data_IF_458596158600
#
_entry.id   IF_458596158600
#
_cell.length_a   1.000
_cell.length_b   1.000
_cell.length_c   1.000
_cell.angle_alpha   90.00
_cell.angle_beta   90.00
_cell.angle_gamma   90.00
#
_symmetry.space_group_name_H-M   'P 1'
#
loop_
_entity.id
_entity.type
_entity.pdbx_description
1 polymer ?
#
# COMPACT_ATOMS: atom_id res chain seq x y z
N UNK A 1 -3.31 8.38 -78.86
CA UNK A 1 -4.03 9.34 -77.43
C UNK A 1 -3.82 8.68 -76.00
N UNK A 2 -2.96 8.76 -75.65
CA UNK A 2 -2.79 7.64 -74.52
C UNK A 2 -3.68 7.52 -73.01
N UNK A 3 -4.46 6.96 -72.50
CA UNK A 3 -5.51 6.65 -71.85
C UNK A 3 -5.02 6.75 -70.45
N UNK A 4 -4.71 7.74 -69.43
CA UNK A 4 -4.59 7.14 -67.61
C UNK A 4 -5.33 6.77 -67.24
N UNK A 5 -5.48 5.75 -66.64
CA UNK A 5 -5.85 4.97 -65.15
C UNK A 5 -5.83 5.67 -64.20
N UNK A 6 -7.16 6.02 -63.49
CA UNK A 6 -7.26 6.69 -62.33
C UNK A 6 -7.58 5.12 -61.10
N UNK A 7 -7.41 5.10 -60.53
CA UNK A 7 -7.30 4.08 -59.37
C UNK A 7 -7.36 5.28 -57.76
N UNK A 8 -8.74 4.82 -57.47
CA UNK A 8 -9.51 4.97 -56.12
C UNK A 8 -8.97 4.01 -55.30
N UNK A 9 -8.19 4.48 -54.19
CA UNK A 9 -7.97 3.68 -52.91
C UNK A 9 -8.96 4.08 -51.73
N UNK A 10 -10.06 3.13 -51.40
CA UNK A 10 -10.68 2.92 -50.45
C UNK A 10 -9.55 3.08 -49.04
N UNK A 11 -10.07 4.14 -47.80
CA UNK A 11 -9.05 3.66 -46.71
C UNK A 11 -10.20 3.55 -45.60
N UNK A 12 -10.01 2.46 -45.36
CA UNK A 12 -10.75 1.48 -44.23
C UNK A 12 -10.40 2.41 -42.73
N UNK A 13 -11.10 3.08 -42.44
CA UNK A 13 -10.95 3.61 -40.61
C UNK A 13 -10.92 2.77 -39.97
N UNK A 14 -10.14 2.20 -39.13
CA UNK A 14 -9.86 1.28 -37.86
C UNK A 14 -10.20 2.15 -37.11
N UNK A 15 -11.38 1.72 -36.36
CA UNK A 15 -12.30 2.34 -34.75
C UNK A 15 -11.03 1.35 -33.74
N UNK A 16 -10.18 2.50 -33.27
CA UNK A 16 -9.11 2.26 -32.13
C UNK A 16 -10.48 2.04 -30.92
N UNK A 17 -10.44 1.23 -30.31
CA UNK A 17 -11.41 1.43 -29.07
C UNK A 17 -10.14 1.53 -28.00
N UNK A 18 -10.40 2.80 -27.89
CA UNK A 18 -9.31 3.57 -26.64
C UNK A 18 -10.39 2.61 -24.99
N UNK A 19 -9.31 1.83 -24.59
CA UNK A 19 -9.11 1.00 -23.24
C UNK A 19 -9.37 2.10 -22.50
N UNK A 20 -10.12 2.38 -21.43
CA UNK A 20 -10.61 3.01 -20.80
C UNK A 20 -9.23 2.56 -19.35
N UNK A 21 -8.05 3.48 -19.04
CA UNK A 21 -7.14 2.60 -18.60
C UNK A 21 -7.86 3.33 -16.95
N UNK A 22 -7.74 2.19 -16.29
CA UNK A 22 -8.51 2.23 -14.91
C UNK A 22 -7.38 3.04 -14.47
N UNK A 23 -7.12 4.21 -13.39
CA UNK A 23 -6.49 4.96 -12.49
C UNK A 23 -6.30 3.71 -11.43
N UNK A 24 -5.09 3.82 -11.39
CA UNK A 24 -4.16 3.00 -10.53
C UNK A 24 -4.67 4.05 -9.30
N UNK A 25 -4.54 3.33 -7.95
CA UNK A 25 -5.07 2.80 -6.44
C UNK A 25 -3.51 4.26 -6.22
N UNK A 26 -3.68 5.43 -5.20
CA UNK A 26 -2.61 5.78 -5.03
C UNK A 26 -1.88 5.09 -3.31
N UNK A 27 -0.62 4.99 -3.37
CA UNK A 27 0.24 4.53 -2.52
C UNK A 27 1.37 5.23 -1.82
N UNK A 28 1.61 4.55 -0.37
CA UNK A 28 2.45 5.30 0.64
C UNK A 28 3.50 3.83 1.11
N UNK A 29 4.71 3.70 0.94
CA UNK A 29 5.31 3.09 1.35
C UNK A 29 5.73 3.22 3.07
N UNK A 30 6.04 2.44 3.50
CA UNK A 30 6.58 3.01 5.14
C UNK A 30 7.99 1.79 5.62
N UNK A 31 8.56 2.01 6.11
CA UNK A 31 9.44 1.02 7.13
C UNK A 31 10.68 0.87 6.32
N UNK A 32 10.94 1.83 5.52
CA UNK A 32 12.29 2.17 5.03
C UNK A 32 13.29 1.39 5.24
N UNK A 33 14.06 2.79 6.62
CA UNK A 33 15.46 2.42 7.23
C UNK A 33 14.81 2.67 8.50
N UNK A 34 13.17 2.26 8.97
CA UNK A 34 13.07 2.47 10.41
C UNK A 34 13.26 1.21 11.48
N UNK A 35 14.52 0.94 11.49
CA UNK A 35 14.12 -0.14 12.62
C UNK A 35 13.98 0.12 14.06
N UNK A 36 13.33 -0.95 14.78
CA UNK A 36 13.66 -0.47 16.51
C UNK A 36 15.02 -0.33 16.87
N UNK A 37 15.64 0.53 17.79
CA UNK A 37 16.92 0.93 17.86
C UNK A 37 17.74 0.02 18.63
N UNK A 38 17.07 -1.55 18.39
CA UNK A 38 17.51 -2.94 19.36
C UNK A 38 16.99 -4.13 19.19
N UNK A 39 16.23 -3.99 17.72
CA UNK A 39 14.89 -4.96 17.17
C UNK A 39 15.15 -5.00 16.12
N UNK A 40 13.71 -5.68 15.42
CA UNK A 40 13.40 -5.88 13.94
C UNK A 40 12.92 -4.81 13.70
N UNK A 41 12.68 -4.76 11.91
CA UNK A 41 12.26 -3.57 11.10
C UNK A 41 11.18 -4.33 10.32
N UNK A 42 10.69 -3.25 9.62
CA UNK A 42 9.51 -3.32 9.47
C UNK A 42 9.33 -2.33 7.80
N UNK A 43 8.37 -3.23 6.84
CA UNK A 43 8.74 -2.38 5.43
C UNK A 43 7.12 -2.92 4.38
N UNK A 44 7.22 -2.17 3.75
CA UNK A 44 5.70 -2.51 3.52
C UNK A 44 4.78 -1.16 2.60
N UNK A 45 4.21 -0.92 1.90
CA UNK A 45 3.27 -0.54 1.22
C UNK A 45 1.78 -0.26 1.59
N UNK A 46 1.45 0.75 1.99
CA UNK A 46 -0.59 0.53 1.67
C UNK A 46 -1.05 1.27 -0.14
N UNK A 47 -2.09 0.89 -0.24
CA UNK A 47 -2.79 1.00 -1.25
C UNK A 47 -4.37 1.58 -0.64
N UNK A 48 -4.44 3.07 -0.96
CA UNK A 48 -5.52 3.59 -1.02
C UNK A 48 -6.88 3.95 -2.04
N UNK A 49 -7.66 2.47 -1.21
CA UNK A 49 -8.79 2.14 -2.05
C UNK A 49 -9.94 3.85 -1.73
N UNK A 50 -11.33 3.54 -2.43
CA UNK A 50 -12.30 4.52 -2.18
C UNK A 50 -12.68 4.79 -0.13
N UNK A 51 -12.39 3.49 0.01
CA UNK A 51 -13.16 3.49 1.69
C UNK A 51 -12.37 2.39 2.54
N UNK A 52 -11.13 1.88 1.60
CA UNK A 52 -10.53 0.35 2.50
C UNK A 52 -8.83 1.12 1.89
N UNK A 53 -7.80 0.27 2.63
CA UNK A 53 -6.61 0.40 2.98
C UNK A 53 -5.74 -1.50 2.45
N UNK A 54 -5.66 -1.08 1.36
CA UNK A 54 -5.06 -2.37 1.69
C UNK A 54 -3.15 -1.88 2.14
N UNK A 55 -3.36 -3.38 2.65
CA UNK A 55 -1.37 -3.53 3.42
C UNK A 55 -0.91 -4.54 3.10
N UNK A 56 -0.01 -4.32 2.93
CA UNK A 56 0.91 -5.34 2.47
C UNK A 56 2.29 -5.41 2.77
N UNK A 57 2.98 -6.09 3.10
CA UNK A 57 4.75 -5.29 3.33
C UNK A 57 5.23 -7.53 4.90
N UNK A 58 6.16 -6.76 5.45
CA UNK A 58 7.02 -7.72 5.98
C UNK A 58 7.30 -6.90 7.35
N UNK A 59 7.54 -7.92 8.76
CA UNK A 59 8.34 -7.67 9.52
C UNK A 59 9.31 -8.45 9.92
N UNK A 60 10.11 -8.07 10.17
CA UNK A 60 11.14 -9.10 9.93
C UNK A 60 11.96 -8.74 12.11
N UNK A 61 12.43 -9.86 12.63
CA UNK A 61 12.86 -9.62 14.06
C UNK A 61 14.36 -10.46 13.93
N UNK A 62 15.06 -9.40 14.65
CA UNK A 62 16.76 -9.64 14.26
C UNK A 62 17.26 -10.45 15.58
N UNK A 63 17.84 -11.68 15.44
CA UNK A 63 18.66 -12.45 16.71
C UNK A 63 19.56 -11.79 17.52
N UNK A 64 19.51 -12.67 18.85
CA UNK A 64 19.50 -13.61 19.57
C UNK A 64 17.96 -14.15 20.01
N UNK A 65 17.45 -13.07 20.33
CA UNK A 65 16.20 -13.37 21.42
C UNK A 65 14.87 -12.28 21.40
N UNK A 66 13.83 -12.01 20.99
CA UNK A 66 13.07 -11.02 21.04
C UNK A 66 11.77 -11.22 20.41
N UNK A 67 11.09 -10.55 20.32
CA UNK A 67 10.00 -10.51 19.32
C UNK A 67 9.65 -8.92 18.54
N UNK A 68 9.32 -8.44 17.44
CA UNK A 68 9.45 -7.85 16.53
C UNK A 68 7.73 -7.80 16.50
N UNK A 69 6.80 -6.53 17.03
CA UNK A 69 5.68 -6.36 16.55
C UNK A 69 5.65 -4.93 16.08
N UNK A 70 4.66 -5.28 14.81
CA UNK A 70 4.41 -4.01 13.72
C UNK A 70 2.66 -3.87 14.67
N UNK A 71 2.35 -2.75 14.83
CA UNK A 71 1.23 -2.16 15.04
C UNK A 71 0.38 -1.31 14.03
N UNK A 72 -0.81 -1.56 13.38
CA UNK A 72 -1.21 -0.14 12.44
C UNK A 72 -2.56 0.30 13.49
N UNK A 73 -2.41 1.37 13.40
CA UNK A 73 -3.97 1.99 14.00
C UNK A 73 -4.57 2.65 13.02
N UNK A 74 -6.04 2.21 12.38
CA UNK A 74 -6.17 3.23 11.21
C UNK A 74 -7.52 4.02 11.89
N UNK A 75 -7.53 5.38 11.50
CA UNK A 75 -8.47 6.28 11.75
C UNK A 75 -9.47 7.14 10.62
N UNK A 76 -10.20 7.54 10.94
CA UNK A 76 -11.29 8.18 10.20
C UNK A 76 -11.02 9.67 10.79
N UNK A 77 -11.03 10.50 10.26
CA UNK A 77 -10.67 12.05 11.24
C UNK A 77 -9.76 11.70 12.06
N UNK A 78 -9.95 11.79 13.47
CA UNK A 78 -9.77 11.83 14.76
C UNK A 78 -9.67 10.64 15.30
N UNK A 79 -11.04 9.96 14.66
CA UNK A 79 -11.41 8.74 15.43
C UNK A 79 -10.62 7.31 14.79
N UNK A 80 -10.17 6.92 16.43
CA UNK A 80 -9.34 5.36 15.98
C UNK A 80 -10.40 4.24 15.55
N UNK A 81 -10.62 3.67 14.38
CA UNK A 81 -11.41 2.43 14.13
C UNK A 81 -10.74 1.25 14.42
N UNK A 82 -9.75 0.95 14.38
CA UNK A 82 -9.16 -0.41 14.39
C UNK A 82 -7.22 -0.31 14.48
N UNK A 83 -7.02 -1.62 15.61
CA UNK A 83 -6.17 -2.29 15.61
C UNK A 83 -5.61 -3.33 14.90
N UNK A 84 -4.33 -3.03 14.31
CA UNK A 84 -4.23 -4.46 13.68
C UNK A 84 -2.49 -4.68 14.18
N UNK A 85 -1.86 -5.93 14.38
CA UNK A 85 -0.99 -6.13 14.71
C UNK A 85 0.06 -7.58 13.99
N UNK A 86 0.91 -7.38 13.76
CA UNK A 86 1.84 -8.81 13.38
C UNK A 86 3.45 -9.06 13.66
N UNK A 87 3.59 -9.87 14.29
CA UNK A 87 4.63 -10.55 15.01
C UNK A 87 5.50 -11.62 14.34
N UNK A 88 6.71 -10.75 14.25
CA UNK A 88 7.68 -12.14 13.74
C UNK A 88 8.50 -12.42 15.51
N UNK A 89 9.40 -13.45 15.25
CA UNK A 89 10.32 -14.17 16.47
C UNK A 89 11.42 -14.58 15.84
N UNK A 90 12.68 -14.17 15.90
CA UNK A 90 13.62 -14.64 14.89
C UNK A 90 13.37 -14.89 13.20
N UNK A 91 12.76 -14.65 12.79
CA UNK A 91 11.91 -14.47 11.39
C UNK A 91 11.21 -13.60 10.46
N UNK A 92 11.81 -13.25 9.54
CA UNK A 92 10.73 -12.34 8.67
C UNK A 92 9.82 -13.47 8.32
N UNK A 93 8.35 -12.20 8.22
CA UNK A 93 6.98 -12.67 8.89
C UNK A 93 5.96 -11.24 7.99
N UNK A 94 5.81 -11.84 6.76
CA UNK A 94 5.32 -11.58 5.18
C UNK A 94 4.02 -11.46 6.08
N UNK A 95 3.15 -10.39 5.30
CA UNK A 95 1.52 -9.93 5.70
C UNK A 95 1.02 -9.35 4.30
N UNK A 96 -0.34 -9.37 4.22
CA UNK A 96 -1.11 -9.01 3.71
C UNK A 96 -2.47 -8.99 4.05
N UNK A 97 -3.38 -7.85 3.91
CA UNK A 97 -4.84 -7.78 3.85
C UNK A 97 -5.34 -6.31 3.44
N UNK A 98 -6.24 -6.55 3.33
CA UNK A 98 -7.49 -5.18 3.23
C UNK A 98 -8.66 -5.02 4.32
N UNK A 99 -8.08 -3.62 4.87
CA UNK A 99 -8.88 -3.20 6.02
C UNK A 99 -10.09 -2.47 5.58
N UNK A 100 -11.27 -3.11 5.77
CA UNK A 100 -12.70 -2.10 5.41
C UNK A 100 -12.66 -0.67 6.25
N UNK A 101 -13.13 0.21 5.83
CA UNK A 101 -13.44 1.79 6.53
C UNK A 101 -15.06 2.15 6.51
N UNK A 102 -15.36 3.09 6.98
CA UNK A 102 -16.84 3.50 7.38
C UNK A 102 -16.84 4.26 5.94
N UNK A 103 -18.40 4.54 5.95
CA UNK A 103 -18.63 5.94 5.26
C UNK A 103 -17.73 7.28 5.37
N UNK A 104 -17.29 7.36 3.76
CA UNK A 104 -15.39 8.81 4.33
C UNK A 104 -14.44 8.33 4.35
N UNK A 105 -14.44 6.44 4.61
CA UNK A 105 -13.27 5.56 4.31
C UNK A 105 -12.37 6.11 5.93
N UNK A 106 -11.20 5.31 5.64
CA UNK A 106 -9.90 5.67 6.45
C UNK A 106 -9.02 6.67 5.88
N UNK A 107 -8.70 7.51 6.94
CA UNK A 107 -8.45 8.94 6.65
C UNK A 107 -6.87 8.84 6.31
N UNK A 108 -6.48 8.04 8.32
CA UNK A 108 -4.76 7.70 8.26
C UNK A 108 -4.31 6.83 8.63
N UNK A 109 -3.15 5.88 8.28
CA UNK A 109 -2.85 4.58 9.19
C UNK A 109 -1.54 5.46 9.48
N UNK A 110 -1.56 4.99 10.58
CA UNK A 110 -0.30 5.35 12.20
C UNK A 110 0.52 3.82 12.51
N UNK A 111 1.93 3.91 11.88
CA UNK A 111 2.33 2.75 12.05
C UNK A 111 3.52 2.90 13.05
N UNK A 112 3.43 1.92 14.35
CA UNK A 112 4.23 1.56 15.55
C UNK A 112 5.46 0.38 15.43
N UNK A 113 6.26 0.70 15.66
CA UNK A 113 7.14 -0.82 16.08
C UNK A 113 7.43 -1.00 17.35
N UNK A 114 7.38 -2.15 18.34
CA UNK A 114 7.57 -2.52 19.66
C UNK A 114 8.60 -4.04 19.29
N UNK A 115 9.43 -3.69 20.38
CA UNK A 115 10.47 -4.61 20.58
C UNK A 115 10.76 -4.70 22.34
N UNK A 116 10.77 -6.09 22.81
CA UNK A 116 11.39 -5.63 24.62
C UNK A 116 10.39 -4.88 25.00
N UNK A 117 9.37 -4.44 24.72
CA UNK A 117 8.74 -3.44 25.63
C UNK A 117 8.93 -1.73 24.98
N UNK A 118 9.59 -1.74 24.32
CA UNK A 118 9.59 -0.50 23.58
C UNK A 118 8.49 -0.46 22.32
N UNK A 119 8.30 0.88 22.60
CA UNK A 119 6.96 1.27 21.29
C UNK A 119 7.57 2.26 20.56
N UNK A 120 8.07 2.37 19.43
CA UNK A 120 8.58 3.28 18.66
C UNK A 120 7.47 4.00 17.46
N UNK A 121 7.09 4.60 17.42
CA UNK A 121 6.34 5.87 16.48
C UNK A 121 7.02 5.57 14.78
N UNK A 122 6.76 4.80 14.08
CA UNK A 122 7.38 5.39 12.33
C UNK A 122 6.95 5.98 11.98
N UNK A 123 5.97 6.34 11.17
CA UNK A 123 5.21 6.74 10.93
C UNK A 123 3.67 7.44 11.03
N UNK A 124 2.89 8.56 10.55
CA UNK A 124 1.64 8.57 10.02
C UNK A 124 1.35 9.18 8.70
N UNK A 125 0.75 7.78 7.67
CA UNK A 125 0.43 8.45 6.80
C UNK A 125 -1.08 8.23 6.26
N UNK A 126 -1.30 9.93 5.89
CA UNK A 126 -2.34 10.38 5.25
C UNK A 126 -3.30 9.53 4.07
N UNK A 127 -4.44 9.57 4.21
CA UNK A 127 -5.09 9.31 2.92
C UNK A 127 -4.41 9.75 1.80
N UNK A 128 -4.01 9.15 0.68
CA UNK A 128 -4.15 9.83 -0.98
C UNK A 128 -5.31 9.74 -1.56
N UNK A 129 -4.89 10.64 -2.21
CA UNK A 129 -6.38 10.82 -3.20
C UNK A 129 -5.80 11.13 -4.70
#
# INVERSE_FOLDING_TARGET
MRRTAVAITTLALLAATAGTASAAYPKSDFGGDTASRDGGTVDGTFTWYERSVGVSGAVFDREPAGSTTVTFKFYSGSRLLDIQTRTATNEARKFGWTEPGPAGGISAVEVYLSYKGSNEFVAKFPRKV
#
